data_IF_497884924078
#
_entry.id   IF_497884924078
#
_cell.length_a   1.000
_cell.length_b   1.000
_cell.length_c   1.000
_cell.angle_alpha   90.00
_cell.angle_beta   90.00
_cell.angle_gamma   90.00
#
_symmetry.space_group_name_H-M   'P 1'
#
loop_
_entity.id
_entity.type
_entity.pdbx_description
1 polymer ?
#
# COMPACT_ATOMS: atom_id res chain seq x y z
N UNK A 1 -15.03 12.96 6.17
CA UNK A 1 -14.31 11.63 6.03
C UNK A 1 -12.40 12.36 5.22
N UNK A 2 -11.63 11.42 6.07
CA UNK A 2 -10.27 11.54 6.35
C UNK A 2 -10.17 10.57 4.32
N UNK A 3 -9.45 11.22 3.97
CA UNK A 3 -8.65 10.11 3.04
C UNK A 3 -7.15 10.06 2.82
N UNK A 4 -6.23 8.93 2.77
CA UNK A 4 -5.11 8.78 2.29
C UNK A 4 -4.88 8.53 1.17
N UNK A 5 -3.76 8.65 1.07
CA UNK A 5 -3.44 8.42 -0.88
C UNK A 5 -1.81 7.87 -0.43
N UNK A 6 -1.76 6.50 -1.05
CA UNK A 6 -0.70 5.98 -0.44
C UNK A 6 -0.09 5.18 -1.67
N UNK A 7 1.30 4.62 -2.41
CA UNK A 7 1.30 4.12 -3.53
C UNK A 7 1.68 3.11 -3.28
N UNK A 8 1.18 2.08 -4.25
CA UNK A 8 1.63 0.43 -3.74
C UNK A 8 1.95 0.18 -5.60
N UNK A 9 3.11 -0.10 -5.90
CA UNK A 9 3.62 -0.80 -7.22
C UNK A 9 3.94 -0.02 -7.91
N UNK A 10 4.13 1.57 -7.60
CA UNK A 10 4.04 2.74 -8.51
C UNK A 10 1.99 3.12 -8.96
N UNK A 11 1.40 2.53 -8.34
CA UNK A 11 -0.45 2.79 -8.25
C UNK A 11 -0.69 3.88 -7.28
N UNK A 12 -1.52 4.70 -7.31
CA UNK A 12 -1.89 5.32 -6.40
C UNK A 12 -3.64 4.88 -5.89
N UNK A 13 -3.40 4.66 -4.55
CA UNK A 13 -4.53 3.83 -3.68
C UNK A 13 -4.98 5.15 -3.04
N UNK A 14 -5.77 5.48 -3.34
CA UNK A 14 -7.19 6.59 -2.11
C UNK A 14 -7.56 5.78 -0.90
N UNK A 15 -7.74 5.25 -0.04
CA UNK A 15 -8.30 4.94 0.96
C UNK A 15 -9.24 5.58 1.90
N UNK A 16 -10.09 5.66 1.97
CA UNK A 16 -11.26 6.27 3.19
C UNK A 16 -10.38 6.18 4.45
N UNK A 17 -10.58 6.79 5.72
CA UNK A 17 -9.82 6.82 6.72
C UNK A 17 -10.69 7.78 7.66
N UNK A 18 -10.90 7.08 9.19
CA UNK A 18 -11.32 7.74 9.97
C UNK A 18 -9.94 8.29 10.87
N UNK A 19 -10.51 9.29 11.55
CA UNK A 19 -9.93 10.04 12.27
C UNK A 19 -8.92 9.23 13.52
N UNK A 20 -7.28 9.24 13.16
CA UNK A 20 -6.62 7.86 13.88
C UNK A 20 -6.22 6.73 12.99
N UNK A 21 -7.01 6.15 11.94
CA UNK A 21 -6.51 5.34 11.21
C UNK A 21 -5.85 5.65 10.03
N UNK A 22 -4.93 7.10 9.94
CA UNK A 22 -4.11 7.44 8.78
C UNK A 22 -2.75 6.25 9.31
N UNK A 23 -2.40 6.22 10.26
CA UNK A 23 -1.25 5.38 10.18
C UNK A 23 -1.18 4.08 10.24
N UNK A 24 -2.28 3.74 10.34
CA UNK A 24 -2.40 2.31 10.10
C UNK A 24 -2.94 1.70 8.98
N UNK A 25 -3.34 2.23 7.84
CA UNK A 25 -3.66 2.26 6.71
C UNK A 25 -1.96 2.92 5.58
N UNK A 26 -1.18 3.43 6.22
CA UNK A 26 0.38 3.88 5.89
C UNK A 26 1.12 2.77 6.18
N UNK A 27 0.76 2.01 7.23
CA UNK A 27 2.11 0.95 7.70
C UNK A 27 1.54 -0.32 6.74
N UNK A 28 0.09 -0.49 6.24
CA UNK A 28 -0.71 -1.39 5.72
C UNK A 28 -0.32 -1.56 4.57
N UNK A 29 -0.22 -0.14 3.54
CA UNK A 29 0.10 0.13 2.44
C UNK A 29 1.90 -0.08 2.35
N UNK A 30 2.31 0.23 3.17
CA UNK A 30 4.11 0.08 2.85
C UNK A 30 4.35 -1.41 2.93
N UNK A 31 3.17 -2.17 3.89
CA UNK A 31 3.71 -3.94 4.02
C UNK A 31 3.43 -4.58 2.82
N UNK A 32 2.06 -4.33 2.13
CA UNK A 32 1.69 -4.29 0.89
C UNK A 32 2.57 -3.97 -0.29
N UNK A 33 3.19 -2.98 -0.38
CA UNK A 33 3.90 -2.41 -0.97
C UNK A 33 5.29 -3.87 -1.49
N UNK A 34 6.09 -4.09 -0.16
CA UNK A 34 7.05 -4.90 -0.14
C UNK A 34 6.56 -6.49 -0.36
N UNK A 35 5.22 -6.45 -0.40
CA UNK A 35 4.94 -7.78 -0.53
C UNK A 35 4.48 -8.08 -2.53
N UNK A 36 3.88 -7.15 -2.64
CA UNK A 36 3.99 -7.09 -3.96
C UNK A 36 5.49 -6.99 -4.90
N UNK A 37 6.38 -6.13 -4.32
CA UNK A 37 7.81 -6.11 -4.59
C UNK A 37 8.44 -7.63 -5.00
N UNK A 38 8.18 -8.40 -4.04
CA UNK A 38 8.68 -9.68 -3.87
C UNK A 38 7.83 -10.49 -4.57
N UNK A 39 6.44 -10.05 -4.49
CA UNK A 39 6.00 -11.30 -5.74
C UNK A 39 6.31 -10.65 -7.11
N UNK A 40 6.44 -9.76 -7.26
CA UNK A 40 7.26 -9.09 -8.99
C UNK A 40 8.23 -9.92 -9.18
N UNK A 41 9.48 -9.67 -8.31
CA UNK A 41 10.32 -10.69 -8.24
C UNK A 41 10.77 -12.16 -8.14
N UNK A 42 9.58 -12.86 -7.26
CA UNK A 42 9.34 -14.22 -7.81
C UNK A 42 8.75 -14.66 -8.69
N UNK A 43 7.69 -13.79 -9.50
CA UNK A 43 7.57 -14.06 -10.50
C UNK A 43 7.86 -13.72 -11.69
N UNK A 44 8.97 -12.98 -11.68
CA UNK A 44 10.31 -12.81 -12.29
C UNK A 44 11.46 -13.91 -13.05
N UNK A 45 11.13 -14.70 -12.05
CA UNK A 45 12.34 -15.82 -12.56
C UNK A 45 11.75 -17.14 -13.42
N UNK A 46 10.41 -16.77 -14.13
CA UNK A 46 10.12 -17.93 -15.45
C UNK A 46 10.75 -17.54 -16.68
#
# INVERSE_FOLDING_TARGET
MAQVTVSIDGKQYRMACDEGQEEHLIDLAERFDRYVSHLKDSFGEI
#
